data_IF_394738398482
#
_entry.id   IF_394738398482
#
_cell.length_a   1.000
_cell.length_b   1.000
_cell.length_c   1.000
_cell.angle_alpha   90.00
_cell.angle_beta   90.00
_cell.angle_gamma   90.00
#
_symmetry.space_group_name_H-M   'P 1'
#
loop_
_entity.id
_entity.type
_entity.pdbx_description
1 polymer ?
#
# COMPACT_ATOMS: atom_id res chain seq x y z
N UNK A 1 -9.61 43.59 -21.27
CA UNK A 1 -8.52 43.44 -21.33
C UNK A 1 -7.67 41.80 -20.20
N UNK A 2 -8.22 40.86 -20.51
CA UNK A 2 -7.92 39.73 -19.44
C UNK A 2 -6.45 38.87 -20.08
N UNK A 3 -5.66 39.13 -19.10
CA UNK A 3 -4.53 38.73 -19.39
C UNK A 3 -4.70 37.27 -18.50
N UNK A 4 -5.06 36.42 -20.15
CA UNK A 4 -4.37 34.22 -19.87
C UNK A 4 -3.12 34.31 -19.64
N UNK A 5 -2.92 33.81 -18.38
CA UNK A 5 -1.75 33.25 -18.17
C UNK A 5 -1.73 32.25 -18.53
N UNK A 6 -0.92 32.02 -20.04
CA UNK A 6 -0.46 30.64 -20.75
C UNK A 6 -0.32 29.26 -19.84
N UNK A 7 -0.75 28.64 -20.12
CA UNK A 7 -0.76 27.13 -19.20
C UNK A 7 0.21 26.16 -20.25
N UNK A 8 2.08 27.27 -20.04
CA UNK A 8 3.28 26.68 -20.72
C UNK A 8 4.03 26.27 -19.72
N UNK A 9 3.93 25.56 -18.38
CA UNK A 9 4.73 25.07 -17.68
C UNK A 9 3.52 23.84 -17.10
N UNK A 10 3.30 22.77 -17.55
CA UNK A 10 3.18 21.38 -17.18
C UNK A 10 4.91 20.68 -17.52
N UNK A 11 5.91 21.27 -16.46
CA UNK A 11 6.99 19.91 -16.70
C UNK A 11 7.12 18.83 -16.45
N UNK A 12 5.70 18.05 -15.78
CA UNK A 12 5.38 16.61 -15.09
C UNK A 12 4.16 16.66 -15.81
N UNK A 13 4.02 15.35 -16.05
CA UNK A 13 2.41 15.07 -16.91
C UNK A 13 1.50 14.06 -15.18
N UNK A 14 2.54 14.27 -14.05
CA UNK A 14 1.92 13.47 -12.92
C UNK A 14 2.81 14.06 -11.67
N UNK A 15 2.52 14.11 -10.60
CA UNK A 15 3.35 14.13 -9.16
C UNK A 15 3.40 13.25 -8.70
N UNK A 16 4.73 12.41 -8.08
CA UNK A 16 4.72 11.62 -7.15
C UNK A 16 4.66 11.24 -6.09
N UNK A 17 3.98 12.48 -5.16
CA UNK A 17 3.89 12.64 -3.31
C UNK A 17 3.32 14.09 -3.47
N UNK A 18 2.98 14.20 -2.57
CA UNK A 18 2.66 15.27 -1.97
C UNK A 18 2.88 15.11 -0.51
N UNK A 19 3.54 16.14 -0.06
CA UNK A 19 3.88 15.99 1.79
C UNK A 19 3.06 16.81 2.41
N UNK A 20 2.55 16.68 3.79
CA UNK A 20 1.87 18.15 4.63
C UNK A 20 2.24 17.38 6.03
N UNK A 21 2.74 18.74 6.77
CA UNK A 21 2.89 18.62 8.02
C UNK A 21 1.76 19.61 9.04
N UNK A 22 0.51 18.99 9.01
CA UNK A 22 -0.52 20.51 9.49
C UNK A 22 -0.31 20.80 10.51
N UNK A 23 -1.04 22.06 10.65
CA UNK A 23 -1.38 22.68 12.53
C UNK A 23 -2.13 21.87 13.11
N UNK A 24 -1.51 21.72 14.34
CA UNK A 24 -2.37 20.34 15.10
C UNK A 24 -3.04 20.41 15.82
N UNK A 25 -3.51 21.99 16.21
CA UNK A 25 -4.61 22.21 17.31
C UNK A 25 -5.28 22.93 16.72
N UNK A 26 -7.10 22.96 17.68
CA UNK A 26 -7.81 23.22 17.02
C UNK A 26 -8.06 25.09 17.10
N UNK A 27 -7.58 25.32 18.36
CA UNK A 27 -7.42 26.41 19.05
C UNK A 27 -6.47 26.61 19.59
N UNK A 28 -6.10 27.78 20.36
CA UNK A 28 -4.96 28.38 21.63
C UNK A 28 -5.19 27.60 22.50
N UNK A 29 -6.52 27.66 23.35
CA UNK A 29 -6.87 26.83 24.43
C UNK A 29 -6.89 25.39 24.32
N UNK A 30 -6.84 24.69 23.25
CA UNK A 30 -6.40 23.04 22.29
C UNK A 30 -5.04 23.03 23.00
N UNK A 31 -3.87 24.37 22.13
CA UNK A 31 -2.57 24.16 22.26
C UNK A 31 -1.88 24.37 23.81
N UNK A 32 -3.20 25.38 24.43
CA UNK A 32 -2.51 25.50 25.71
C UNK A 32 -2.79 24.39 26.90
N UNK A 33 -3.51 23.28 26.80
CA UNK A 33 -4.49 21.96 27.14
C UNK A 33 -3.91 20.92 27.33
N UNK A 34 -3.62 20.90 25.78
CA UNK A 34 -2.11 19.92 25.44
C UNK A 34 -0.75 20.50 26.06
N UNK A 35 -0.72 21.25 25.91
CA UNK A 35 0.93 21.65 26.65
C UNK A 35 0.51 21.35 28.30
N UNK A 36 -0.20 21.56 28.98
CA UNK A 36 -0.49 21.51 30.59
C UNK A 36 -0.59 19.83 30.81
N UNK A 37 -1.38 19.49 29.85
CA UNK A 37 -1.53 17.89 30.39
C UNK A 37 0.43 17.05 30.04
N UNK A 38 1.49 17.46 29.65
CA UNK A 38 2.13 17.11 29.67
C UNK A 38 3.35 17.28 30.93
N UNK A 39 3.41 16.05 31.85
CA UNK A 39 3.97 15.99 32.84
C UNK A 39 5.71 16.89 32.93
N UNK A 40 5.91 17.07 32.07
CA UNK A 40 7.19 18.41 31.68
C UNK A 40 7.11 18.73 30.70
N UNK A 41 7.59 20.27 30.37
CA UNK A 41 7.86 21.01 29.10
C UNK A 41 8.33 20.19 28.02
N UNK A 42 8.32 20.74 27.16
CA UNK A 42 9.32 19.91 25.99
C UNK A 42 10.66 20.72 25.78
N UNK A 43 11.70 19.80 25.57
CA UNK A 43 12.75 20.57 25.44
C UNK A 43 13.24 21.46 24.65
N UNK A 44 12.35 21.15 23.47
CA UNK A 44 12.53 22.14 22.47
C UNK A 44 11.66 23.48 22.23
N UNK A 45 11.89 24.32 22.32
CA UNK A 45 10.88 25.54 22.00
C UNK A 45 10.25 25.78 20.80
N UNK A 46 8.67 25.81 20.73
CA UNK A 46 7.95 25.93 19.74
C UNK A 46 8.01 27.05 19.25
N UNK A 47 8.60 27.55 17.85
CA UNK A 47 8.74 28.22 17.53
C UNK A 47 8.13 28.43 16.15
N UNK A 48 6.83 27.76 15.98
CA UNK A 48 6.22 27.92 15.28
C UNK A 48 5.36 29.23 15.38
N UNK A 49 4.59 29.78 13.93
CA UNK A 49 3.81 30.86 13.89
C UNK A 49 2.63 30.53 14.62
N UNK A 50 1.79 31.37 14.80
CA UNK A 50 0.67 31.11 15.78
C UNK A 50 -0.46 30.20 14.45
N UNK A 51 -0.37 30.59 12.79
CA UNK A 51 -1.19 30.03 11.46
C UNK A 51 -0.46 28.40 11.36
N UNK A 52 1.00 28.05 11.99
CA UNK A 52 1.59 27.06 11.68
C UNK A 52 1.40 26.11 13.12
N UNK A 53 0.69 26.66 14.42
CA UNK A 53 0.19 25.42 14.85
C UNK A 53 -1.46 25.24 15.24
N UNK A 54 -2.33 26.46 15.01
CA UNK A 54 -3.87 26.49 14.98
C UNK A 54 -4.14 26.84 13.38
N UNK A 55 -5.09 25.73 13.74
CA UNK A 55 -6.24 25.85 12.29
C UNK A 55 -7.99 24.94 13.09
N UNK A 56 -8.94 25.61 12.52
CA UNK A 56 -10.03 25.56 12.94
C UNK A 56 -10.43 23.93 12.63
N UNK A 57 -10.88 22.98 13.66
CA UNK A 57 -10.85 22.01 13.38
C UNK A 57 -9.47 20.60 13.81
N UNK A 58 -8.30 21.73 13.83
CA UNK A 58 -6.95 20.88 13.83
C UNK A 58 -6.61 20.19 12.74
N UNK A 59 -5.69 19.30 13.12
CA UNK A 59 -5.26 18.50 11.76
C UNK A 59 -6.19 17.49 11.17
N UNK A 60 -7.45 16.82 12.10
CA UNK A 60 -7.95 16.45 11.73
C UNK A 60 -8.82 17.21 10.11
N UNK A 61 -9.05 17.97 10.69
CA UNK A 61 -9.87 19.06 9.46
C UNK A 61 -9.19 19.04 8.71
N UNK A 62 -7.98 19.51 8.67
CA UNK A 62 -7.08 19.88 7.45
C UNK A 62 -6.80 18.66 6.23
N UNK A 63 -6.51 17.78 7.52
CA UNK A 63 -6.05 16.61 6.17
C UNK A 63 -7.64 15.77 5.77
N UNK A 64 -8.73 16.35 6.38
CA UNK A 64 -10.24 16.04 5.53
C UNK A 64 -10.54 16.95 4.78
N UNK A 65 -10.06 17.82 4.32
CA UNK A 65 -9.88 19.14 3.45
C UNK A 65 -8.87 18.29 2.39
N UNK A 66 -7.78 18.02 2.36
CA UNK A 66 -6.97 17.55 2.07
C UNK A 66 -7.06 16.16 0.78
N UNK A 67 -8.49 15.50 1.89
CA UNK A 67 -8.71 14.28 1.40
C UNK A 67 -10.17 14.51 0.54
N UNK A 68 -10.68 15.46 0.33
CA UNK A 68 -12.02 16.19 -0.45
C UNK A 68 -10.92 16.89 -1.59
N UNK A 69 -9.99 17.42 -1.71
CA UNK A 69 -9.43 17.61 -2.34
C UNK A 69 -8.49 16.61 -3.67
N UNK A 70 -8.06 15.70 -2.42
CA UNK A 70 -7.73 14.63 -3.49
C UNK A 70 -8.74 13.51 -4.41
N UNK A 71 -10.29 13.64 -4.06
CA UNK A 71 -10.81 12.97 -4.53
C UNK A 71 -11.21 13.55 -5.82
N UNK A 72 -11.10 15.14 -6.22
CA UNK A 72 -11.05 15.79 -7.28
C UNK A 72 -9.68 15.86 -7.96
N UNK A 73 -8.79 15.43 -7.34
CA UNK A 73 -7.36 15.82 -8.20
C UNK A 73 -6.70 13.99 -8.59
N UNK A 74 -7.56 13.18 -7.59
CA UNK A 74 -7.19 11.65 -8.18
C UNK A 74 -5.81 11.38 -8.44
N UNK A 75 -5.25 10.63 -10.07
CA UNK A 75 -4.03 10.26 -10.47
C UNK A 75 -3.59 11.33 -10.33
N UNK A 76 -3.77 12.80 -10.54
CA UNK A 76 -2.90 13.95 -10.74
C UNK A 76 -1.47 13.39 -9.85
N UNK A 77 -1.75 12.76 -8.95
CA UNK A 77 -0.59 12.85 -7.60
C UNK A 77 -0.91 10.87 -7.35
N UNK A 78 0.53 10.72 -7.96
CA UNK A 78 0.12 9.34 -7.06
C UNK A 78 0.43 8.83 -5.90
N UNK A 79 0.60 9.71 -4.58
CA UNK A 79 0.38 9.29 -2.98
C UNK A 79 0.28 10.84 -2.76
N UNK A 80 -1.06 10.95 -2.06
CA UNK A 80 -1.42 11.98 -1.03
C UNK A 80 -0.71 11.80 0.43
N UNK A 81 0.05 12.47 0.94
CA UNK A 81 0.52 12.19 2.43
C UNK A 81 0.45 13.92 3.21
N UNK A 82 0.15 12.91 5.14
CA UNK A 82 -0.04 13.66 5.85
C UNK A 82 0.82 13.52 7.14
N UNK A 83 1.71 13.92 8.08
CA UNK A 83 2.20 13.80 9.25
C UNK A 83 0.72 13.98 9.82
N UNK A 84 0.53 13.45 11.55
CA UNK A 84 -0.31 13.60 12.00
C UNK A 84 0.28 13.80 13.60
N UNK A 85 0.18 14.73 14.40
CA UNK A 85 0.87 14.78 16.12
C UNK A 85 0.05 14.15 16.97
N UNK A 86 -1.32 14.17 16.98
CA UNK A 86 -2.25 12.84 17.79
C UNK A 86 -2.50 11.75 17.12
N UNK A 87 -2.19 10.56 18.18
CA UNK A 87 -3.09 9.43 18.14
C UNK A 87 -4.08 9.09 17.36
N UNK A 88 -4.93 10.02 18.18
CA UNK A 88 -6.41 9.42 17.67
C UNK A 88 -6.71 10.33 16.64
N UNK A 89 -6.01 11.48 16.25
CA UNK A 89 -6.52 11.46 14.73
C UNK A 89 -6.58 10.45 14.02
N UNK A 90 -5.33 9.38 13.31
CA UNK A 90 -4.91 8.35 12.31
C UNK A 90 -6.08 7.30 12.81
N UNK A 91 -6.70 7.32 13.48
CA UNK A 91 -8.50 6.41 13.64
C UNK A 91 -9.41 7.04 12.80
N UNK A 92 -9.75 8.56 12.98
CA UNK A 92 -10.40 9.11 12.60
C UNK A 92 -10.08 9.62 10.61
N UNK A 93 -8.97 9.77 10.64
CA UNK A 93 -8.41 10.04 9.20
C UNK A 93 -8.87 8.79 8.03
N UNK A 94 -8.42 7.94 9.17
CA UNK A 94 -8.52 6.24 7.98
C UNK A 94 -9.86 5.89 7.74
N UNK A 95 -10.83 6.36 8.80
CA UNK A 95 -12.26 6.14 9.07
C UNK A 95 -12.72 7.04 7.44
N UNK A 96 -12.19 8.09 7.46
CA UNK A 96 -13.10 8.98 6.18
C UNK A 96 -12.60 8.68 4.91
N UNK A 97 -10.91 7.75 5.08
CA UNK A 97 -10.25 7.57 3.38
C UNK A 97 -11.44 6.24 2.95
N UNK A 98 -11.40 5.45 4.03
CA UNK A 98 -12.47 4.24 4.08
C UNK A 98 -14.10 4.30 3.67
N UNK A 99 -14.97 5.25 4.15
CA UNK A 99 -15.98 6.30 3.51
C UNK A 99 -15.69 6.97 2.14
N UNK A 100 -14.61 7.61 1.82
CA UNK A 100 -14.43 7.92 0.27
C UNK A 100 -13.58 7.05 -0.62
N UNK A 101 -14.16 5.51 -0.29
CA UNK A 101 -13.49 4.62 -1.17
C UNK A 101 -12.39 4.14 -1.62
N UNK A 102 -11.19 5.10 -0.51
CA UNK A 102 -10.02 4.34 -0.69
C UNK A 102 -9.02 3.29 -0.28
N UNK A 103 -9.08 2.55 -1.14
CA UNK A 103 -8.81 1.29 -0.57
C UNK A 103 -7.19 1.03 -0.88
N UNK A 104 -6.27 2.01 -1.14
CA UNK A 104 -4.81 1.91 -1.24
C UNK A 104 -4.71 3.44 -0.53
N UNK A 105 -4.30 3.12 0.95
CA UNK A 105 -3.95 3.69 1.83
C UNK A 105 -2.33 2.94 2.77
N UNK A 106 -1.30 3.87 3.53
CA UNK A 106 -0.62 3.43 4.38
C UNK A 106 -0.15 4.39 5.35
N UNK A 107 0.09 3.65 6.53
CA UNK A 107 0.17 4.38 8.07
C UNK A 107 1.72 3.73 8.40
N UNK A 108 1.86 4.84 9.06
CA UNK A 108 3.01 4.60 9.92
C UNK A 108 3.43 5.34 10.75
N UNK A 109 4.46 4.76 11.73
CA UNK A 109 4.73 5.55 13.25
C UNK A 109 6.46 6.26 12.91
N UNK A 110 6.80 7.33 13.17
CA UNK A 110 8.00 8.19 13.68
C UNK A 110 8.10 7.86 14.73
N UNK A 111 8.78 6.96 15.59
CA UNK A 111 9.97 7.19 16.64
C UNK A 111 10.80 7.86 16.87
N UNK A 112 10.99 9.42 17.50
CA UNK A 112 12.42 9.91 17.64
C UNK A 112 12.43 9.80 19.36
N UNK A 113 13.51 9.47 19.55
CA UNK A 113 13.79 9.42 21.20
C UNK A 113 12.91 8.43 21.88
N UNK A 114 12.92 8.81 22.91
CA UNK A 114 12.08 8.32 23.75
C UNK A 114 10.52 8.38 24.04
N UNK A 115 10.23 9.91 23.84
CA UNK A 115 8.76 10.82 23.89
C UNK A 115 8.74 11.20 22.29
N UNK A 116 9.14 11.91 21.44
CA UNK A 116 8.53 11.88 20.73
C UNK A 116 7.77 11.05 19.49
N UNK A 117 6.32 11.12 19.28
CA UNK A 117 6.06 9.88 18.15
C UNK A 117 4.99 10.61 17.17
N UNK A 118 5.46 10.56 16.09
CA UNK A 118 4.36 10.88 15.15
C UNK A 118 3.64 10.09 14.20
N UNK A 119 2.69 10.43 13.92
CA UNK A 119 1.93 9.36 12.43
C UNK A 119 2.38 9.69 11.09
N UNK A 120 2.60 8.67 10.31
CA UNK A 120 2.01 9.37 9.06
C UNK A 120 0.89 8.54 8.11
N UNK A 121 0.03 8.85 7.64
CA UNK A 121 -1.24 8.85 6.39
C UNK A 121 -0.61 8.83 5.11
N UNK A 122 -0.57 7.82 4.15
CA UNK A 122 -0.55 8.15 2.85
C UNK A 122 -1.57 7.26 2.35
N UNK A 123 -2.62 7.87 0.81
CA UNK A 123 -3.11 7.36 0.41
C UNK A 123 -3.09 8.04 -1.56
N UNK A 124 -3.69 6.67 -2.25
CA UNK A 124 -3.56 6.64 -3.83
C UNK A 124 -4.67 6.24 -4.26
N UNK A 125 -4.75 7.00 -5.11
CA UNK A 125 -5.83 6.53 -6.30
C UNK A 125 -5.02 5.39 -7.35
N UNK A 126 -4.17 4.79 -7.56
CA UNK A 126 -3.40 4.41 -8.31
C UNK A 126 -3.85 3.13 -7.96
N UNK A 127 -3.47 1.78 -8.64
CA UNK A 127 -4.01 0.61 -8.39
C UNK A 127 -2.31 -0.19 -7.72
N UNK A 128 -1.45 0.38 -8.03
CA UNK A 128 0.00 0.01 -7.47
C UNK A 128 0.23 0.03 -5.83
N UNK A 129 0.20 -0.92 -5.48
CA UNK A 129 0.45 -1.09 -3.90
C UNK A 129 1.83 -1.29 -3.40
N UNK A 130 1.95 -0.88 -2.33
CA UNK A 130 3.10 -0.40 -1.57
C UNK A 130 3.71 -1.65 -0.97
N UNK A 131 4.76 -1.90 -0.51
CA UNK A 131 4.97 -2.72 0.48
C UNK A 131 4.64 -2.79 1.51
N UNK A 132 4.61 -4.20 2.32
CA UNK A 132 4.36 -4.21 3.45
C UNK A 132 4.38 -3.57 4.82
N UNK A 133 5.73 -3.27 4.66
CA UNK A 133 6.81 -2.52 5.27
C UNK A 133 6.70 -1.01 5.69
N UNK A 134 6.03 -0.86 3.95
CA UNK A 134 5.78 1.15 3.78
C UNK A 134 4.42 1.14 4.42
N UNK A 135 3.46 0.11 4.14
CA UNK A 135 2.01 0.18 4.44
C UNK A 135 1.50 0.26 6.03
N UNK A 136 1.86 -1.06 6.53
CA UNK A 136 1.87 -1.07 7.60
C UNK A 136 2.89 -0.90 8.63
N UNK A 137 3.39 0.27 8.74
CA UNK A 137 4.55 0.39 10.05
C UNK A 137 4.27 1.15 11.28
N UNK A 138 2.62 0.37 11.67
CA UNK A 138 2.06 1.17 12.86
C UNK A 138 1.35 0.28 13.56
N UNK A 139 2.32 -0.25 14.26
CA UNK A 139 1.93 -1.62 14.67
C UNK A 139 1.38 -1.19 16.39
N UNK A 140 0.87 -0.11 16.93
CA UNK A 140 0.23 0.67 17.90
C UNK A 140 -1.43 0.75 17.28
N UNK A 141 -2.05 0.46 15.91
CA UNK A 141 -3.22 0.62 15.26
C UNK A 141 -3.31 -0.59 15.73
N UNK A 142 -5.18 -0.89 15.93
CA UNK A 142 -5.95 -1.66 15.87
C UNK A 142 -5.79 -2.20 14.60
N UNK A 143 -6.04 -3.45 14.40
CA UNK A 143 -6.28 -4.73 12.93
C UNK A 143 -7.23 -4.25 11.88
N UNK A 144 -8.20 -3.85 12.31
CA UNK A 144 -9.14 -3.13 11.58
C UNK A 144 -9.03 -2.24 11.08
N UNK A 145 -7.81 -0.82 11.48
CA UNK A 145 -7.84 0.31 10.38
C UNK A 145 -6.25 -0.22 9.92
N UNK A 146 -5.49 -0.80 9.86
CA UNK A 146 -4.39 -1.41 9.30
C UNK A 146 -5.12 -1.34 7.63
N UNK A 147 -4.60 -0.69 6.32
CA UNK A 147 -4.67 -1.18 5.24
C UNK A 147 -4.63 -2.98 5.25
N UNK A 148 -5.26 -3.35 4.34
CA UNK A 148 -5.81 -5.13 3.91
C UNK A 148 -4.11 -5.60 3.66
N UNK A 149 -3.58 -6.59 3.80
CA UNK A 149 -2.15 -7.05 4.01
C UNK A 149 -1.79 -7.47 2.63
N UNK A 150 -0.49 -7.01 1.96
CA UNK A 150 -0.44 -7.14 0.48
C UNK A 150 0.44 -7.80 0.44
N UNK A 151 1.21 -8.85 1.15
CA UNK A 151 1.74 -10.34 1.14
C UNK A 151 1.31 -11.23 1.86
N UNK A 152 1.39 -12.39 1.41
CA UNK A 152 0.61 -13.51 2.09
C UNK A 152 2.21 -14.13 1.94
N UNK A 153 2.65 -15.15 3.47
CA UNK A 153 3.33 -16.08 3.57
C UNK A 153 2.95 -17.73 3.92
N UNK A 154 3.66 -18.42 3.11
CA UNK A 154 3.68 -19.80 3.15
C UNK A 154 4.78 -20.29 3.23
N UNK A 155 4.83 -20.98 4.84
CA UNK A 155 5.72 -21.78 5.41
C UNK A 155 5.55 -23.37 4.59
N UNK A 156 6.65 -23.52 3.75
CA UNK A 156 7.10 -25.38 3.53
C UNK A 156 8.17 -25.98 4.05
N UNK A 157 8.17 -27.29 4.75
CA UNK A 157 9.18 -27.78 5.98
C UNK A 157 9.68 -28.59 4.75
N UNK A 158 11.06 -29.65 4.74
CA UNK A 158 11.10 -30.80 4.24
C UNK A 158 11.37 -30.87 2.62
N UNK A 159 11.11 -29.41 2.13
CA UNK A 159 11.39 -29.91 0.62
C UNK A 159 12.28 -28.48 -0.13
N UNK A 160 13.15 -29.17 -0.73
CA UNK A 160 14.20 -28.16 -1.69
C UNK A 160 13.39 -27.13 -2.05
N UNK A 161 14.37 -26.15 -2.16
CA UNK A 161 13.72 -24.35 -3.15
C UNK A 161 13.56 -24.83 -4.42
N UNK A 162 14.26 -25.31 -5.38
CA UNK A 162 14.20 -25.93 -6.26
C UNK A 162 13.10 -25.97 -6.81
N UNK A 163 12.88 -27.70 -5.96
CA UNK A 163 11.95 -28.20 -6.31
C UNK A 163 10.27 -27.35 -6.04
N UNK A 164 9.92 -26.62 -5.18
CA UNK A 164 9.16 -25.64 -4.91
C UNK A 164 8.69 -24.46 -5.98
N UNK A 165 9.86 -24.19 -6.57
CA UNK A 165 10.44 -23.23 -7.45
C UNK A 165 9.62 -23.65 -8.78
N UNK A 166 9.87 -24.78 -9.15
CA UNK A 166 9.71 -25.54 -10.19
C UNK A 166 8.12 -25.97 -10.76
N UNK A 167 7.75 -26.55 -9.39
CA UNK A 167 6.12 -26.47 -9.31
C UNK A 167 5.61 -24.92 -9.05
N UNK A 168 5.81 -24.30 -8.55
CA UNK A 168 5.43 -22.72 -8.87
C UNK A 168 5.22 -22.24 -10.05
N UNK A 169 6.27 -22.15 -10.86
CA UNK A 169 6.72 -21.81 -12.33
C UNK A 169 5.62 -22.54 -13.23
N UNK A 170 5.84 -24.48 -13.23
CA UNK A 170 4.79 -24.74 -13.56
C UNK A 170 3.57 -24.71 -13.79
N UNK A 171 2.91 -24.40 -12.50
CA UNK A 171 1.69 -24.02 -12.14
C UNK A 171 1.28 -22.88 -12.93
N UNK A 172 1.92 -21.73 -12.86
CA UNK A 172 1.77 -20.44 -13.31
C UNK A 172 1.62 -20.49 -15.07
N UNK A 173 2.41 -21.15 -15.54
CA UNK A 173 2.53 -21.33 -16.79
C UNK A 173 1.26 -21.87 -17.75
N UNK A 174 1.37 -23.05 -16.84
CA UNK A 174 -0.31 -23.59 -17.17
C UNK A 174 -2.03 -22.78 -17.45
N UNK A 175 -1.57 -21.38 -16.48
CA UNK A 175 -2.89 -20.08 -16.52
C UNK A 175 -2.14 -18.99 -18.02
N UNK A 176 -3.25 -18.71 -18.39
CA UNK A 176 -3.35 -17.49 -19.44
C UNK A 176 -3.39 -16.61 -18.83
N UNK A 177 -2.16 -15.94 -18.54
CA UNK A 177 -1.56 -14.55 -17.79
C UNK A 177 -0.21 -14.64 -18.15
N UNK A 178 0.02 -13.13 -18.35
CA UNK A 178 1.63 -12.70 -18.85
C UNK A 178 2.35 -13.06 -16.93
N UNK A 179 3.56 -13.85 -17.16
CA UNK A 179 4.30 -14.88 -16.54
C UNK A 179 5.49 -14.72 -16.60
N UNK A 180 6.70 -14.23 -15.91
CA UNK A 180 7.86 -14.16 -16.01
C UNK A 180 8.79 -14.33 -15.11
N UNK A 181 9.26 -15.56 -14.93
CA UNK A 181 10.49 -16.85 -13.81
C UNK A 181 11.87 -16.19 -14.50
N UNK A 182 12.13 -15.53 -13.06
CA UNK A 182 13.36 -15.24 -12.91
C UNK A 182 14.19 -16.71 -12.21
N UNK A 183 14.56 -17.81 -12.85
CA UNK A 183 15.21 -18.62 -11.64
C UNK A 183 16.59 -18.77 -10.36
N UNK A 184 17.23 -17.99 -11.50
CA UNK A 184 18.16 -17.64 -10.41
C UNK A 184 18.49 -16.95 -8.93
N UNK A 185 17.00 -16.16 -9.23
CA UNK A 185 16.62 -15.68 -8.08
C UNK A 185 15.15 -16.41 -7.29
N UNK A 186 14.68 -17.08 -8.14
CA UNK A 186 13.52 -17.39 -7.20
C UNK A 186 12.59 -16.79 -7.52
N UNK A 187 12.22 -15.61 -8.19
CA UNK A 187 11.24 -14.62 -8.24
C UNK A 187 10.09 -14.80 -9.70
N UNK A 188 9.39 -14.63 -9.34
CA UNK A 188 7.98 -13.93 -10.42
C UNK A 188 7.27 -13.37 -10.51
N UNK A 189 7.05 -12.47 -11.39
CA UNK A 189 6.33 -11.47 -11.70
C UNK A 189 4.81 -11.71 -12.58
N UNK A 190 3.53 -11.86 -12.47
CA UNK A 190 2.80 -12.09 -13.41
C UNK A 190 1.29 -11.13 -12.90
N UNK A 191 0.87 -10.69 -13.89
CA UNK A 191 -0.53 -10.21 -14.32
C UNK A 191 -1.82 -10.93 -15.40
N UNK A 192 -2.71 -10.26 -14.82
CA UNK A 192 -4.01 -10.84 -15.29
C UNK A 192 -5.29 -9.88 -14.97
N UNK A 193 -6.11 -9.69 -15.98
CA UNK A 193 -7.34 -9.03 -16.28
C UNK A 193 -8.55 -9.68 -15.22
N UNK A 194 -8.27 -10.67 -14.81
CA UNK A 194 -9.31 -11.63 -14.30
C UNK A 194 -9.00 -12.96 -13.57
N UNK A 195 -9.94 -13.52 -13.02
CA UNK A 195 -9.46 -14.53 -11.54
C UNK A 195 -9.51 -15.49 -12.46
N UNK A 196 -8.26 -15.94 -13.36
CA UNK A 196 -8.12 -17.01 -14.20
C UNK A 196 -8.25 -18.58 -13.73
N UNK A 197 -7.91 -18.34 -12.30
CA UNK A 197 -7.55 -19.81 -11.80
C UNK A 197 -8.89 -20.03 -10.90
N UNK A 198 -10.11 -19.30 -11.51
CA UNK A 198 -11.61 -19.68 -10.78
C UNK A 198 -11.93 -20.70 -11.65
N UNK A 199 -12.88 -21.93 -10.71
CA UNK A 199 -14.17 -22.78 -10.98
C UNK A 199 -15.24 -21.66 -12.30
N UNK A 200 -15.28 -20.64 -12.50
CA UNK A 200 -15.77 -20.20 -13.70
C UNK A 200 -15.43 -20.14 -14.58
N UNK A 201 -13.56 -19.19 -14.40
CA UNK A 201 -12.69 -19.15 -15.90
C UNK A 201 -12.49 -20.59 -16.09
N UNK A 202 -12.10 -22.08 -15.65
CA UNK A 202 -12.11 -23.11 -16.26
C UNK A 202 -12.98 -23.51 -16.85
N UNK A 203 -14.56 -23.25 -17.28
CA UNK A 203 -15.36 -23.65 -17.90
C UNK A 203 -15.13 -22.96 -19.50
N UNK A 204 -15.07 -21.51 -19.15
CA UNK A 204 -14.75 -20.60 -20.45
C UNK A 204 -13.54 -20.77 -20.59
N UNK A 205 -13.09 -21.96 -21.36
CA UNK A 205 -11.62 -21.67 -22.18
C UNK A 205 -11.50 -20.97 -23.01
N UNK A 206 -10.88 -19.93 -23.18
CA UNK A 206 -11.02 -19.47 -24.70
C UNK A 206 -10.12 -20.43 -25.82
N UNK A 207 -10.57 -20.40 -26.78
CA UNK A 207 -10.28 -21.53 -28.13
C UNK A 207 -8.41 -21.45 -28.04
N UNK A 208 -7.80 -22.15 -27.39
CA UNK A 208 -6.35 -22.63 -28.02
C UNK A 208 -5.68 -21.99 -28.40
N UNK A 209 -5.29 -20.88 -27.76
CA UNK A 209 -4.25 -19.88 -28.03
C UNK A 209 -3.36 -19.12 -26.71
N UNK A 210 -3.93 -19.42 -25.90
CA UNK A 210 -2.79 -18.43 -24.58
C UNK A 210 -1.73 -19.08 -24.59
N UNK A 211 -0.47 -18.94 -25.30
CA UNK A 211 0.89 -18.92 -24.98
C UNK A 211 1.17 -18.11 -23.81
N UNK A 212 1.72 -18.55 -22.85
CA UNK A 212 1.66 -16.66 -21.67
C UNK A 212 2.40 -15.82 -22.74
N UNK A 213 1.71 -14.33 -22.14
CA UNK A 213 2.26 -13.66 -23.02
C UNK A 213 3.92 -12.69 -22.66
N UNK A 214 4.64 -13.13 -23.29
CA UNK A 214 6.34 -13.11 -23.05
C UNK A 214 6.38 -11.74 -23.29
N UNK A 215 6.78 -10.81 -22.11
CA UNK A 215 7.15 -9.60 -22.81
C UNK A 215 7.13 -8.93 -21.80
N UNK A 216 8.34 -7.71 -21.49
CA UNK A 216 8.84 -6.46 -20.61
C UNK A 216 7.94 -5.78 -20.54
N UNK A 217 6.96 -5.76 -21.47
CA UNK A 217 5.55 -4.85 -21.60
C UNK A 217 3.88 -5.55 -20.67
N UNK A 218 3.96 -4.79 -19.72
CA UNK A 218 2.64 -5.39 -18.76
C UNK A 218 1.73 -4.77 -19.40
N UNK A 219 0.46 -4.94 -19.98
CA UNK A 219 -0.58 -4.21 -20.81
C UNK A 219 -1.34 -3.52 -19.34
N UNK A 220 -1.77 -2.24 -20.59
CA UNK A 220 -2.47 -1.25 -19.33
C UNK A 220 -3.46 -1.72 -18.86
N UNK A 221 -4.46 -2.81 -19.30
CA UNK A 221 -5.80 -3.27 -18.79
C UNK A 221 -5.56 -4.54 -17.85
N UNK A 222 -4.15 -5.05 -17.41
CA UNK A 222 -4.40 -5.63 -16.38
C UNK A 222 -4.92 -5.24 -15.01
N UNK A 223 -5.74 -5.80 -14.77
CA UNK A 223 -6.25 -5.39 -13.35
C UNK A 223 -5.98 -5.97 -11.78
N UNK A 224 -4.84 -6.99 -12.00
CA UNK A 224 -4.15 -7.94 -10.95
C UNK A 224 -3.22 -8.13 -11.42
N UNK A 225 -2.32 -8.08 -10.25
CA UNK A 225 -0.71 -8.02 -10.53
C UNK A 225 0.14 -8.72 -9.13
N UNK A 226 0.77 -9.58 -9.22
CA UNK A 226 1.53 -9.96 -8.10
C UNK A 226 3.40 -10.65 -8.49
N UNK A 227 3.71 -10.78 -7.42
CA UNK A 227 5.15 -11.61 -7.06
C UNK A 227 5.45 -12.66 -6.48
N UNK A 228 5.79 -13.90 -7.21
CA UNK A 228 5.76 -14.54 -5.83
C UNK A 228 7.41 -14.47 -5.77
N UNK A 229 7.86 -15.05 -4.44
CA UNK A 229 9.48 -15.37 -4.65
C UNK A 229 9.81 -16.10 -3.20
N UNK A 230 10.77 -17.20 -3.03
CA UNK A 230 10.99 -18.09 -2.10
C UNK A 230 12.38 -17.03 -1.14
N UNK A 231 12.15 -17.42 -0.41
CA UNK A 231 13.42 -17.18 1.23
C UNK A 231 13.39 -18.80 1.47
N UNK A 232 15.11 -18.38 1.80
CA UNK A 232 15.49 -19.50 2.96
C UNK A 232 15.76 -18.73 4.53
N UNK A 233 15.06 -19.04 5.25
CA UNK A 233 15.16 -18.39 6.63
C UNK A 233 16.69 -18.79 7.12
N UNK A 234 17.64 -17.65 7.52
CA UNK A 234 18.83 -17.61 8.24
C UNK A 234 18.53 -18.95 9.37
N UNK A 235 19.27 -20.12 10.12
CA UNK A 235 18.87 -20.73 10.72
C UNK A 235 17.53 -22.24 10.79
N UNK A 236 16.91 -22.17 9.80
CA UNK A 236 15.77 -23.10 9.88
C UNK A 236 16.40 -23.84 8.86
N UNK A 237 16.59 -25.24 8.93
CA UNK A 237 17.02 -26.43 8.62
C UNK A 237 15.74 -26.76 7.62
N UNK A 238 15.71 -26.84 6.35
CA UNK A 238 14.90 -27.46 5.70
C UNK A 238 13.36 -26.39 5.65
N UNK A 239 13.64 -25.47 5.88
CA UNK A 239 12.23 -24.07 5.86
C UNK A 239 12.39 -23.55 4.14
N UNK A 240 11.60 -23.73 3.81
CA UNK A 240 11.10 -22.52 2.77
C UNK A 240 10.29 -21.43 3.40
N UNK A 241 9.92 -20.39 2.55
CA UNK A 241 8.82 -18.83 2.92
C UNK A 241 9.13 -18.80 1.30
N UNK A 242 7.36 -18.79 1.14
CA UNK A 242 6.96 -18.71 -0.21
C UNK A 242 6.33 -17.08 -0.17
N UNK A 243 6.48 -16.27 -0.43
CA UNK A 243 5.87 -14.95 -0.30
C UNK A 243 4.99 -15.20 -1.49
N UNK A 244 3.88 -14.28 -1.41
CA UNK A 244 2.90 -13.93 -2.55
C UNK A 244 2.80 -12.16 -2.36
N UNK A 245 3.59 -11.39 -3.44
CA UNK A 245 3.12 -10.12 -2.82
C UNK A 245 2.03 -9.89 -3.93
N UNK A 246 0.98 -8.95 -3.48
CA UNK A 246 0.14 -7.86 -4.42
C UNK A 246 0.84 -6.75 -5.18
N UNK A 247 0.64 -6.73 -6.22
CA UNK A 247 1.57 -5.30 -6.56
C UNK A 247 0.91 -4.16 -7.21
N UNK A 248 -0.63 -5.04 -7.63
CA UNK A 248 -1.45 -4.39 -8.40
C UNK A 248 -3.16 -4.64 -8.37
N UNK A 249 -4.26 -3.32 -8.33
CA UNK A 249 -5.60 -4.43 -8.44
C UNK A 249 -5.73 -3.84 -6.48
N UNK A 250 -7.21 -3.52 -6.83
CA UNK A 250 -8.00 -3.03 -6.08
C UNK A 250 -9.11 -4.11 -5.17
N UNK A 251 -8.94 -5.29 -5.62
CA UNK A 251 -10.05 -6.44 -5.33
C UNK A 251 -8.91 -7.42 -3.93
N UNK A 252 -9.05 -6.61 -3.25
CA UNK A 252 -8.49 -8.07 -2.39
C UNK A 252 -9.31 -9.50 -2.42
N UNK A 253 -10.68 -9.72 -2.58
CA UNK A 253 -10.99 -11.24 -2.88
C UNK A 253 -10.19 -11.51 -3.85
N UNK A 254 -9.79 -10.84 -4.53
CA UNK A 254 -9.33 -11.81 -5.71
C UNK A 254 -7.89 -12.16 -5.23
N UNK A 255 -7.11 -11.43 -4.40
CA UNK A 255 -5.52 -11.27 -3.88
C UNK A 255 -5.75 -12.57 -3.07
N UNK A 256 -6.43 -12.63 -2.24
CA UNK A 256 -6.83 -14.03 -1.61
C UNK A 256 -7.26 -15.24 -1.88
N UNK A 257 -8.15 -14.85 -3.07
CA UNK A 257 -8.18 -16.67 -3.73
C UNK A 257 -7.33 -17.01 -4.62
N UNK A 258 -6.35 -16.40 -5.08
CA UNK A 258 -5.18 -16.02 -5.31
C UNK A 258 -4.34 -16.98 -4.87
N UNK A 259 -3.42 -16.22 -3.41
CA UNK A 259 -2.59 -17.07 -2.24
C UNK A 259 -3.56 -18.07 -2.01
N UNK A 260 -4.85 -18.84 -1.96
CA UNK A 260 -5.70 -19.84 -1.71
C UNK A 260 -5.50 -21.04 -2.64
N UNK A 261 -5.12 -20.77 -3.99
CA UNK A 261 -4.67 -21.35 -4.94
C UNK A 261 -2.99 -21.57 -5.41
N UNK A 262 -2.60 -20.73 -5.17
CA UNK A 262 -1.18 -21.00 -4.77
C UNK A 262 -0.90 -22.24 -3.37
N UNK A 263 -1.49 -21.76 -2.42
CA UNK A 263 -1.22 -22.72 -1.35
C UNK A 263 -1.55 -24.10 -1.24
N UNK A 264 -2.42 -24.51 -2.44
CA UNK A 264 -3.20 -25.89 -2.71
C UNK A 264 -2.26 -26.43 -3.65
N UNK A 265 -1.73 -25.94 -4.80
CA UNK A 265 -0.90 -26.20 -5.66
C UNK A 265 0.28 -26.25 -5.24
N UNK A 266 1.13 -25.98 -4.37
CA UNK A 266 2.40 -25.87 -3.60
C UNK A 266 2.60 -27.14 -2.52
N UNK A 267 1.48 -27.18 -2.06
CA UNK A 267 1.48 -28.18 -0.77
C UNK A 267 1.00 -29.94 -1.39
N UNK A 268 0.83 -30.08 -2.49
CA UNK A 268 0.04 -31.22 -2.87
C UNK A 268 1.55 -32.14 -3.64
#
# INVERSE_FOLDING_TARGET
MAYRIHDSYSLFSSIDFTMCNPPFYSSKEDLISSASSKKRPPFTACTGSETEMVCDGGEVAFVSRMIQDSLSLRERVQWYTSMLGKFSSVAQIIEQLKHGGIDNYAVTEFVQGNRTRRWAVGWSFWDLRPSMAASRGCSSLQKSLLPVPVEQTIDMIGEDISTIASRINHTMEELPIHWAWKADVSIGIGFCDTAVWSRAARRHKPDGSSKGMTGDVVPENMKFGFKIYLLYPLGEVASVKVIIRWLKGHDSVMFESFCGMIRRKIKT
#
